data_IF_537799294738
#
_entry.id   IF_537799294738
#
_cell.length_a   1.000
_cell.length_b   1.000
_cell.length_c   1.000
_cell.angle_alpha   90.00
_cell.angle_beta   90.00
_cell.angle_gamma   90.00
#
_symmetry.space_group_name_H-M   'P 1'
#
loop_
_entity.id
_entity.type
_entity.pdbx_description
1 polymer ?
#
# COMPACT_ATOMS: atom_id res chain seq x y z
N UNK A 1 -8.66 -48.13 -16.67
CA UNK A 1 -8.89 -46.67 -16.47
C UNK A 1 -9.42 -45.87 -15.86
N UNK A 2 -9.04 -45.35 -15.04
CA UNK A 2 -9.30 -44.61 -13.75
C UNK A 2 -9.40 -42.92 -14.16
N UNK A 3 -10.56 -42.70 -14.00
CA UNK A 3 -10.64 -41.40 -13.95
C UNK A 3 -9.98 -39.81 -13.62
N UNK A 4 -9.33 -39.37 -14.50
CA UNK A 4 -9.37 -37.75 -15.11
C UNK A 4 -10.02 -36.92 -14.43
N UNK A 5 -10.71 -37.15 -13.86
CA UNK A 5 -11.72 -36.00 -13.32
C UNK A 5 -11.94 -35.50 -11.81
N UNK A 6 -10.68 -36.50 -10.95
CA UNK A 6 -10.08 -36.08 -9.24
C UNK A 6 -9.40 -35.14 -9.45
N UNK A 7 -8.76 -34.71 -10.21
CA UNK A 7 -7.78 -33.83 -10.00
C UNK A 7 -8.00 -32.29 -10.39
N UNK A 8 -9.39 -31.84 -10.78
CA UNK A 8 -9.65 -30.81 -10.72
C UNK A 8 -10.27 -30.09 -9.60
N UNK A 9 -9.81 -30.32 -8.32
CA UNK A 9 -10.77 -29.89 -7.14
C UNK A 9 -9.34 -29.38 -6.03
N UNK A 10 -7.79 -30.40 -6.40
CA UNK A 10 -6.85 -29.97 -5.19
C UNK A 10 -6.02 -28.60 -5.40
N UNK A 11 -6.20 -28.14 -6.52
CA UNK A 11 -5.14 -26.70 -6.76
C UNK A 11 -6.12 -25.56 -6.51
N UNK A 12 -7.26 -25.13 -5.87
CA UNK A 12 -7.83 -24.10 -5.96
C UNK A 12 -8.23 -23.03 -5.09
N UNK A 13 -7.10 -23.66 -4.03
CA UNK A 13 -6.78 -23.54 -2.72
C UNK A 13 -5.42 -22.45 -2.68
N UNK A 14 -4.56 -22.95 -3.69
CA UNK A 14 -3.00 -22.22 -3.89
C UNK A 14 -3.30 -21.21 -4.26
N UNK A 15 -2.35 -19.83 -4.37
CA UNK A 15 -2.39 -18.42 -4.79
C UNK A 15 -1.92 -18.89 -5.84
N UNK A 16 -1.92 -17.97 -7.04
CA UNK A 16 -0.61 -17.31 -7.94
C UNK A 16 0.81 -17.40 -7.05
N UNK A 17 1.59 -17.92 -7.55
CA UNK A 17 3.00 -17.39 -6.90
C UNK A 17 2.99 -16.07 -7.04
N UNK A 18 2.89 -15.31 -8.18
CA UNK A 18 3.02 -14.18 -8.50
C UNK A 18 2.50 -13.07 -7.27
N UNK A 19 1.07 -13.63 -6.92
CA UNK A 19 0.35 -12.93 -5.58
C UNK A 19 1.32 -12.41 -4.33
N UNK A 20 1.92 -13.83 -4.08
CA UNK A 20 2.73 -13.68 -2.85
C UNK A 20 4.01 -13.01 -2.81
N UNK A 21 4.64 -13.29 -4.30
CA UNK A 21 5.71 -12.41 -4.41
C UNK A 21 5.58 -10.61 -4.83
N UNK A 22 3.92 -10.55 -5.24
CA UNK A 22 3.55 -9.35 -4.80
C UNK A 22 3.40 -8.66 -3.08
N UNK A 23 3.33 -8.99 -2.29
CA UNK A 23 2.76 -9.15 -1.28
C UNK A 23 4.69 -9.14 -0.77
N UNK A 24 5.55 -10.34 -0.49
CA UNK A 24 6.26 -9.66 0.00
C UNK A 24 7.33 -8.43 -0.51
N UNK A 25 7.19 -8.94 -2.01
CA UNK A 25 8.12 -7.59 -2.39
C UNK A 25 7.40 -6.28 -1.84
N UNK A 26 6.04 -6.08 -1.52
CA UNK A 26 5.87 -4.40 -0.70
C UNK A 26 5.87 -4.86 0.25
N UNK A 27 6.37 -5.72 1.44
CA UNK A 27 6.72 -5.52 2.36
C UNK A 27 8.65 -4.99 2.99
N UNK A 28 9.02 -5.73 1.85
CA UNK A 28 10.47 -5.52 1.19
C UNK A 28 10.30 -4.21 1.36
N UNK A 29 9.96 -3.43 0.15
CA UNK A 29 9.81 -1.94 0.04
C UNK A 29 9.70 -1.20 1.26
N UNK A 30 8.44 -1.65 1.79
CA UNK A 30 8.13 -0.83 2.86
C UNK A 30 8.79 -0.96 4.21
N UNK A 31 9.69 -1.92 4.32
CA UNK A 31 10.85 -2.13 5.40
C UNK A 31 11.95 -1.07 5.45
N UNK A 32 12.41 -0.85 4.04
CA UNK A 32 13.22 0.09 3.16
C UNK A 32 12.80 1.87 3.84
N UNK A 33 11.23 1.88 3.91
CA UNK A 33 10.93 3.08 4.29
C UNK A 33 10.52 3.14 5.42
N UNK A 34 10.62 2.22 6.70
CA UNK A 34 10.01 2.71 7.83
C UNK A 34 10.51 3.47 8.49
N UNK A 35 9.66 4.39 9.11
CA UNK A 35 9.75 5.55 9.82
C UNK A 35 9.67 7.00 8.88
N UNK A 36 9.72 6.11 7.58
CA UNK A 36 9.58 7.50 6.68
C UNK A 36 8.19 8.27 6.26
N UNK A 37 8.53 9.33 5.58
CA UNK A 37 6.63 9.51 4.82
C UNK A 37 6.59 9.22 3.74
N UNK A 38 5.71 8.03 3.82
CA UNK A 38 5.06 7.47 2.55
C UNK A 38 3.75 7.63 1.82
N UNK A 39 3.63 7.59 0.37
CA UNK A 39 2.45 7.82 -0.03
C UNK A 39 1.89 5.99 -0.28
N UNK A 40 0.43 6.24 -0.60
CA UNK A 40 -0.15 4.80 -0.64
C UNK A 40 -1.19 5.55 -2.11
N UNK A 41 -0.93 5.14 -3.08
CA UNK A 41 -1.49 4.99 -4.39
C UNK A 41 -2.66 4.04 -4.66
N UNK A 42 -3.97 4.56 -4.43
CA UNK A 42 -5.12 4.13 -4.78
C UNK A 42 -5.71 4.60 -5.69
N UNK A 43 -6.83 3.85 -6.13
CA UNK A 43 -7.48 3.48 -7.41
C UNK A 43 -8.01 5.48 -8.12
N UNK A 44 -8.65 5.89 -7.00
CA UNK A 44 -8.76 7.35 -6.76
C UNK A 44 -8.17 8.44 -6.05
N UNK A 45 -7.46 7.97 -5.45
CA UNK A 45 -6.96 8.68 -4.19
C UNK A 45 -5.41 8.23 -3.92
N UNK A 46 -4.70 9.30 -3.39
CA UNK A 46 -3.19 9.22 -3.14
C UNK A 46 -3.36 9.25 -1.74
N UNK A 47 -2.85 8.35 -0.42
CA UNK A 47 -2.51 8.79 1.04
C UNK A 47 -1.49 9.14 1.46
N UNK A 48 -1.09 9.86 2.15
CA UNK A 48 0.41 10.68 2.47
C UNK A 48 0.45 10.54 3.78
N UNK A 49 1.12 9.48 4.50
CA UNK A 49 1.54 9.43 6.06
C UNK A 49 2.70 9.09 5.91
N UNK A 50 3.21 8.50 7.71
CA UNK A 50 4.41 8.24 8.31
C UNK A 50 4.20 6.74 8.46
N UNK A 51 5.09 6.10 7.89
CA UNK A 51 4.74 4.81 7.92
C UNK A 51 5.34 4.29 9.38
N UNK A 52 4.72 3.62 9.98
CA UNK A 52 5.03 3.50 11.63
C UNK A 52 5.31 1.95 11.78
N UNK A 53 4.75 1.17 11.10
CA UNK A 53 4.30 -0.69 11.46
C UNK A 53 3.99 -1.17 9.86
N UNK A 54 4.64 -2.00 9.85
CA UNK A 54 4.48 -3.26 9.12
C UNK A 54 4.30 -4.79 8.94
N UNK A 55 3.19 -5.45 8.55
CA UNK A 55 3.04 -6.26 8.46
C UNK A 55 2.16 -7.18 7.60
N UNK A 56 2.32 -8.52 7.65
CA UNK A 56 1.41 -9.33 6.74
C UNK A 56 -0.04 -9.66 6.91
N UNK A 57 -1.33 -9.51 6.90
CA UNK A 57 -2.20 -9.79 7.35
C UNK A 57 -3.08 -10.54 6.52
N UNK A 58 -3.79 -11.23 6.91
CA UNK A 58 -5.30 -11.72 6.49
C UNK A 58 -6.16 -11.47 7.11
N UNK A 59 -7.07 -10.39 6.29
CA UNK A 59 -8.40 -10.22 6.97
C UNK A 59 -9.22 -11.31 6.46
N UNK A 60 -10.48 -11.46 7.58
CA UNK A 60 -11.08 -12.67 7.68
C UNK A 60 -12.10 -12.50 6.38
N UNK A 61 -12.42 -11.35 5.94
CA UNK A 61 -13.44 -11.51 4.93
C UNK A 61 -12.18 -11.69 3.75
N UNK A 62 -11.13 -11.46 3.34
CA UNK A 62 -10.47 -11.64 2.37
C UNK A 62 -9.98 -13.03 1.96
N UNK A 63 -9.61 -13.32 0.54
CA UNK A 63 -8.92 -14.69 0.79
C UNK A 63 -7.44 -14.91 0.80
N UNK A 64 -6.84 -13.95 0.56
CA UNK A 64 -5.33 -13.87 0.36
C UNK A 64 -4.99 -12.81 1.41
N UNK A 65 -3.49 -13.24 1.62
CA UNK A 65 -3.16 -11.75 2.74
C UNK A 65 -2.38 -10.58 1.77
N UNK A 66 -2.07 -9.47 2.55
CA UNK A 66 -2.09 -8.26 2.44
C UNK A 66 -0.59 -7.85 2.86
N UNK A 67 0.09 -6.93 2.44
CA UNK A 67 1.36 -5.89 3.17
C UNK A 67 0.21 -5.24 3.87
N UNK A 68 0.15 -5.04 5.15
CA UNK A 68 -0.55 -4.30 5.65
C UNK A 68 0.19 -3.00 6.22
N UNK A 69 -0.06 -1.73 6.09
CA UNK A 69 0.92 -0.86 6.53
C UNK A 69 -0.26 0.22 7.20
N UNK A 70 0.60 0.67 8.81
CA UNK A 70 0.15 1.39 9.55
C UNK A 70 0.60 2.72 9.26
N UNK A 71 0.06 4.05 8.51
CA UNK A 71 0.36 5.00 8.87
C UNK A 71 -0.17 6.41 9.80
N UNK A 72 0.76 7.21 10.27
CA UNK A 72 0.69 8.06 11.48
C UNK A 72 0.48 9.67 10.48
N UNK A 73 -0.42 10.05 11.35
CA UNK A 73 -0.93 11.40 10.70
C UNK A 73 -1.22 11.20 9.24
N UNK A 74 -2.09 10.10 8.37
CA UNK A 74 -2.20 10.42 7.02
C UNK A 74 -3.21 11.57 6.37
N UNK A 75 -2.91 11.85 5.46
CA UNK A 75 -3.75 12.97 4.37
C UNK A 75 -4.02 12.27 3.54
N UNK A 76 -5.27 12.56 2.92
CA UNK A 76 -5.52 11.76 1.37
C UNK A 76 -5.92 13.01 0.43
N UNK A 77 -5.36 12.79 -0.43
CA UNK A 77 -5.55 13.47 -1.97
C UNK A 77 -6.11 13.20 -2.82
N UNK A 78 -7.19 13.81 -3.60
CA UNK A 78 -7.48 13.56 -4.96
C UNK A 78 -6.46 13.25 -6.14
N UNK A 79 -6.93 12.38 -7.03
CA UNK A 79 -5.83 11.71 -7.88
C UNK A 79 -5.31 13.68 -8.92
N UNK A 80 -6.22 14.45 -8.65
CA UNK A 80 -6.41 15.75 -9.57
C UNK A 80 -5.15 16.79 -8.63
N UNK A 81 -4.76 15.95 -7.33
CA UNK A 81 -3.60 17.01 -6.56
C UNK A 81 -4.72 17.61 -5.52
N UNK A 82 -6.32 17.96 -5.34
CA UNK A 82 -6.62 18.24 -4.44
C UNK A 82 -6.45 17.33 -3.16
N UNK A 83 -6.25 18.59 -2.12
CA UNK A 83 -6.71 17.94 -0.75
C UNK A 83 -7.81 17.62 -0.10
N UNK A 84 -8.41 16.33 0.25
CA UNK A 84 -9.87 15.93 0.34
C UNK A 84 -9.48 15.94 2.01
N UNK A 85 -9.20 15.39 2.99
CA UNK A 85 -8.87 15.53 3.99
C UNK A 85 -8.01 14.71 4.99
N UNK A 86 -8.23 15.45 6.11
CA UNK A 86 -6.94 14.63 7.10
C UNK A 86 -7.77 13.45 7.70
N UNK A 87 -7.11 12.32 8.04
CA UNK A 87 -7.70 10.95 8.44
C UNK A 87 -7.10 10.89 9.89
N UNK A 88 -8.23 9.86 10.88
CA UNK A 88 -7.41 9.56 11.90
C UNK A 88 -6.01 9.79 12.20
N UNK A 89 -5.58 9.52 13.69
CA UNK A 89 -4.36 9.86 14.09
C UNK A 89 -3.50 8.63 13.53
N UNK A 90 -3.89 7.12 13.29
CA UNK A 90 -3.69 5.95 13.40
C UNK A 90 -4.63 5.50 12.04
N UNK A 91 -4.01 5.13 10.73
CA UNK A 91 -4.49 4.20 9.97
C UNK A 91 -4.06 3.51 9.06
N UNK A 92 -4.52 2.34 8.74
CA UNK A 92 -4.35 1.26 8.28
C UNK A 92 -4.20 0.34 6.79
N UNK A 93 -3.55 0.66 6.20
CA UNK A 93 -3.63 0.39 4.66
C UNK A 93 -2.69 -1.52 3.90
N UNK A 94 -3.84 -1.43 2.72
CA UNK A 94 -3.26 -2.79 2.96
C UNK A 94 -2.91 -2.81 1.31
N UNK A 95 -1.78 -3.29 0.81
CA UNK A 95 -1.34 -2.91 -0.82
C UNK A 95 -0.62 -4.77 -1.15
N UNK A 96 -0.94 -4.86 -1.83
CA UNK A 96 -0.81 -6.35 -2.76
C UNK A 96 0.55 -6.31 -4.00
N UNK A 97 0.60 -4.96 -4.00
CA UNK A 97 1.47 -4.16 -5.56
C UNK A 97 2.78 -3.46 -5.26
N UNK A 98 3.97 -3.62 -4.54
CA UNK A 98 5.00 -2.63 -4.45
C UNK A 98 4.87 -1.57 -4.93
N UNK A 99 4.31 -0.91 -6.69
CA UNK A 99 3.78 -0.02 -7.02
C UNK A 99 2.53 0.71 -6.22
N UNK A 100 2.00 0.62 -5.39
CA UNK A 100 0.96 0.99 -4.78
C UNK A 100 1.78 1.62 -3.41
N UNK A 101 2.80 1.48 -2.77
CA UNK A 101 3.53 2.42 -2.18
C UNK A 101 4.73 3.14 -2.50
N UNK A 102 4.92 4.39 -2.40
CA UNK A 102 5.23 5.45 -2.89
C UNK A 102 6.48 5.75 -1.78
N UNK A 103 7.96 5.76 -1.96
CA UNK A 103 8.69 7.12 -1.31
C UNK A 103 8.15 8.91 -2.02
N UNK A 104 9.08 9.23 -1.32
CA UNK A 104 8.87 10.95 -1.87
C UNK A 104 9.32 11.46 -3.06
N UNK A 105 10.15 10.64 -3.71
CA UNK A 105 11.03 10.49 -5.26
C UNK A 105 9.69 10.03 -5.99
N UNK A 106 9.25 9.03 -6.01
CA UNK A 106 8.54 8.23 -7.02
C UNK A 106 7.05 9.01 -6.52
N UNK A 107 6.53 9.56 -6.01
CA UNK A 107 5.79 10.40 -5.85
C UNK A 107 5.85 11.60 -6.42
N UNK A 108 7.29 11.97 -6.38
CA UNK A 108 7.50 13.68 -6.81
C UNK A 108 7.18 13.62 -8.48
N UNK A 109 7.65 11.99 -9.01
CA UNK A 109 7.50 11.69 -10.50
C UNK A 109 6.35 11.71 -11.00
N UNK A 110 5.16 10.57 -10.12
CA UNK A 110 3.74 10.21 -10.30
C UNK A 110 3.36 11.32 -10.19
N UNK A 111 3.09 12.00 -9.35
CA UNK A 111 2.28 12.93 -8.25
C UNK A 111 2.35 14.00 -8.16
N UNK A 112 3.47 15.04 -9.02
CA UNK A 112 4.51 16.23 -8.51
C UNK A 112 3.38 17.23 -8.28
N UNK A 113 2.44 17.67 -8.44
CA UNK A 113 1.43 18.15 -7.76
C UNK A 113 0.50 18.19 -5.91
N UNK A 114 0.56 16.70 -6.36
CA UNK A 114 0.73 16.03 -4.22
C UNK A 114 1.76 16.81 -3.87
N UNK A 115 3.33 15.78 -4.39
CA UNK A 115 4.41 16.07 -3.49
C UNK A 115 4.66 17.60 -3.45
N UNK A 116 4.27 18.65 -4.28
CA UNK A 116 4.87 19.92 -4.03
C UNK A 116 3.70 20.69 -2.98
N UNK A 117 2.57 20.06 -2.64
CA UNK A 117 1.66 20.39 -1.34
C UNK A 117 2.20 19.81 0.26
N UNK A 118 2.46 18.16 0.13
CA UNK A 118 3.62 17.77 1.45
C UNK A 118 4.42 18.48 1.45
N UNK A 119 5.46 18.71 0.49
CA UNK A 119 6.92 19.29 1.03
C UNK A 119 6.77 20.93 1.49
N UNK A 120 5.28 21.58 1.16
CA UNK A 120 5.46 22.71 2.01
C UNK A 120 4.95 22.26 2.89
N UNK A 121 4.08 21.67 3.53
CA UNK A 121 3.60 21.07 5.01
C UNK A 121 4.84 20.30 5.70
N UNK A 122 5.48 19.42 5.38
CA UNK A 122 7.01 19.01 5.80
C UNK A 122 8.22 20.42 6.21
N UNK A 123 7.96 21.52 5.41
CA UNK A 123 9.01 22.34 5.59
C UNK A 123 9.11 23.08 6.62
N UNK A 124 6.88 23.32 7.18
CA UNK A 124 6.84 24.30 8.17
C UNK A 124 7.17 23.42 10.04
N UNK A 125 7.46 22.00 9.88
CA UNK A 125 7.45 21.05 11.08
C UNK A 125 9.39 21.18 11.65
N UNK A 126 9.84 22.13 11.72
CA UNK A 126 11.29 22.00 12.52
C UNK A 126 11.09 20.69 13.67
#
# INVERSE_FOLDING_TARGET
MVSSLIKTKADLDKLPASWYSGVEKSREKARKLNNKVVAVDQTTSVVVGRLIAIDIDKLWNFKYPYCKLTLRNPQRYRSNGNFECKMSEIELFFVNKPKMLLDLEELSDRHPIIYRAIRKQIKICP
#
